data_IF_975240198088
#
_entry.id   IF_975240198088
#
_cell.length_a   1.000
_cell.length_b   1.000
_cell.length_c   1.000
_cell.angle_alpha   90.00
_cell.angle_beta   90.00
_cell.angle_gamma   90.00
#
_symmetry.space_group_name_H-M   'P 1'
#
loop_
_entity.id
_entity.type
_entity.pdbx_description
1 polymer ?
#
# COMPACT_ATOMS: atom_id res chain seq x y z
N UNK A 1 3.87 -0.49 27.41
CA UNK A 1 4.47 0.76 26.62
C UNK A 1 4.11 0.74 25.51
N UNK A 2 4.00 1.70 25.09
CA UNK A 2 3.68 1.64 23.77
C UNK A 2 4.52 1.08 22.21
N UNK A 3 3.88 0.64 21.14
CA UNK A 3 4.82 0.43 20.27
C UNK A 3 3.99 1.20 18.69
N UNK A 4 4.83 -0.07 17.54
CA UNK A 4 3.99 0.69 15.99
C UNK A 4 2.77 0.27 16.02
N UNK A 5 2.25 -0.99 16.80
CA UNK A 5 1.00 -1.23 16.81
C UNK A 5 0.10 -0.16 17.32
N UNK A 6 0.35 0.87 18.53
CA UNK A 6 -0.48 1.89 18.97
C UNK A 6 -0.31 2.80 17.97
N UNK A 7 1.15 2.71 17.28
CA UNK A 7 1.29 3.86 16.25
C UNK A 7 0.09 4.01 14.79
N UNK A 8 0.20 2.34 14.13
CA UNK A 8 -0.53 2.04 13.61
C UNK A 8 -1.87 2.38 14.02
N UNK A 9 -2.55 1.75 15.06
CA UNK A 9 -3.79 2.53 15.27
C UNK A 9 -4.40 3.50 15.35
N UNK A 10 -3.29 4.61 15.80
CA UNK A 10 -3.58 6.04 15.66
C UNK A 10 -4.07 6.50 14.44
N UNK A 11 -3.11 6.05 13.10
CA UNK A 11 -3.24 6.15 11.48
C UNK A 11 -4.81 5.56 11.37
N UNK A 12 -5.10 4.59 11.81
CA UNK A 12 -6.49 3.66 11.44
C UNK A 12 -7.74 4.17 12.55
N UNK A 13 -7.56 5.38 12.97
CA UNK A 13 -8.46 5.99 13.75
C UNK A 13 -8.87 7.54 12.72
N UNK A 14 -8.17 8.10 11.97
CA UNK A 14 -8.09 8.83 11.18
C UNK A 14 -8.79 8.70 9.83
N UNK A 15 -8.41 7.21 9.32
CA UNK A 15 -8.97 6.78 7.85
C UNK A 15 -10.13 6.16 7.94
N UNK A 16 -10.89 6.75 6.95
CA UNK A 16 -12.76 5.57 7.23
C UNK A 16 -12.10 4.34 6.26
N UNK A 17 -12.33 3.26 7.13
CA UNK A 17 -11.31 2.27 6.52
C UNK A 17 -12.67 1.63 5.78
N UNK A 18 -14.02 1.74 6.18
CA UNK A 18 -15.08 1.22 5.67
C UNK A 18 -15.97 1.74 4.87
N UNK A 19 -15.62 2.67 4.65
CA UNK A 19 -15.73 3.51 3.25
C UNK A 19 -14.62 3.34 2.14
N UNK A 20 -13.48 3.52 2.14
CA UNK A 20 -12.49 2.99 1.26
C UNK A 20 -12.97 1.24 0.77
N UNK A 21 -12.99 0.49 2.09
CA UNK A 21 -13.24 -1.42 1.80
C UNK A 21 -14.97 -0.85 0.82
N UNK A 22 -16.10 -0.25 0.94
CA UNK A 22 -16.94 0.06 0.20
C UNK A 22 -16.83 0.61 -1.22
N UNK A 23 -16.00 1.58 -1.32
CA UNK A 23 -15.70 2.29 -2.45
C UNK A 23 -14.51 1.12 -3.50
N UNK A 24 -13.75 0.59 -2.97
CA UNK A 24 -12.88 -0.66 -3.53
C UNK A 24 -13.97 -1.76 -3.97
N UNK A 25 -15.05 -2.52 -2.62
CA UNK A 25 -15.86 -3.50 -3.40
C UNK A 25 -16.56 -3.05 -4.64
N UNK A 26 -17.34 -1.60 -4.70
CA UNK A 26 -18.01 -1.29 -5.68
C UNK A 26 -17.24 -1.04 -7.04
N UNK A 27 -15.90 -0.79 -6.73
CA UNK A 27 -14.75 -0.34 -8.67
C UNK A 27 -14.85 -2.22 -8.71
N UNK A 28 -14.20 -3.09 -8.08
CA UNK A 28 -14.00 -4.14 -7.90
C UNK A 28 -15.40 -5.22 -8.74
N UNK A 29 -16.60 -4.54 -7.95
CA UNK A 29 -17.60 -5.55 -8.79
C UNK A 29 -18.38 -5.07 -10.14
N UNK A 30 -17.36 -3.67 -10.20
CA UNK A 30 -18.35 -2.77 -11.54
C UNK A 30 -17.69 -2.23 -12.45
N UNK A 31 -15.93 -2.63 -12.51
CA UNK A 31 -15.31 -1.49 -13.18
C UNK A 31 -14.24 -2.36 -13.73
N UNK A 32 -14.21 -2.45 -15.04
CA UNK A 32 -13.47 -3.98 -15.79
C UNK A 32 -11.77 -3.56 -15.98
N UNK A 33 -11.45 -2.56 -15.89
CA UNK A 33 -10.05 -2.11 -15.58
C UNK A 33 -9.40 -2.55 -14.12
N UNK A 34 -10.46 -2.10 -13.10
CA UNK A 34 -9.98 -2.47 -11.73
C UNK A 34 -9.95 -4.10 -11.64
N UNK A 35 -11.25 -4.81 -12.47
CA UNK A 35 -11.10 -6.38 -12.68
C UNK A 35 -9.75 -6.82 -13.02
N UNK A 36 -8.94 -6.07 -14.37
CA UNK A 36 -7.96 -5.88 -14.91
C UNK A 36 -6.66 -6.22 -14.04
N UNK A 37 -6.93 -5.33 -13.24
CA UNK A 37 -5.88 -4.47 -12.27
C UNK A 37 -5.55 -6.19 -11.41
N UNK A 38 -6.72 -6.52 -11.20
CA UNK A 38 -6.91 -7.54 -9.80
C UNK A 38 -6.49 -9.22 -10.05
N UNK A 39 -6.90 -8.95 -11.69
CA UNK A 39 -5.70 -10.09 -12.45
C UNK A 39 -4.80 -10.95 -12.48
N UNK A 40 -4.47 -9.26 -12.84
CA UNK A 40 -2.83 -9.12 -12.78
C UNK A 40 -2.03 -9.48 -11.57
N UNK A 41 -2.33 -8.80 -10.33
CA UNK A 41 -2.01 -9.79 -9.29
C UNK A 41 -1.82 -10.89 -9.09
N UNK A 42 -2.45 -11.30 -9.37
CA UNK A 42 -2.99 -12.92 -9.35
C UNK A 42 -1.81 -13.95 -10.92
N UNK A 43 -1.04 -13.03 -11.62
CA UNK A 43 -0.25 -13.78 -12.64
C UNK A 43 1.05 -13.73 -11.98
N UNK A 44 1.62 -14.46 -13.38
CA UNK A 44 3.02 -15.07 -13.05
C UNK A 44 3.74 -13.92 -12.83
N UNK A 45 3.52 -12.55 -13.82
CA UNK A 45 4.68 -11.93 -13.80
C UNK A 45 4.58 -10.94 -12.53
N UNK A 46 3.34 -10.60 -11.53
CA UNK A 46 3.64 -10.23 -10.19
C UNK A 46 4.06 -11.03 -9.59
N UNK A 47 3.94 -12.59 -9.52
CA UNK A 47 4.61 -13.40 -8.79
C UNK A 47 5.80 -13.46 -8.63
N UNK A 48 6.62 -13.73 -9.81
CA UNK A 48 8.11 -13.09 -10.22
C UNK A 48 8.19 -12.07 -9.42
N UNK A 49 7.51 -10.80 -8.81
CA UNK A 49 7.79 -9.72 -8.38
C UNK A 49 8.26 -10.10 -6.79
N UNK A 50 6.95 -10.83 -6.39
CA UNK A 50 7.18 -11.45 -4.90
C UNK A 50 7.89 -11.92 -4.63
N UNK A 51 7.76 -13.37 -5.49
CA UNK A 51 9.47 -14.01 -4.90
C UNK A 51 10.70 -13.39 -5.02
N UNK A 52 10.88 -13.11 -6.05
CA UNK A 52 12.14 -11.93 -5.53
C UNK A 52 12.66 -10.99 -4.57
N UNK A 53 11.36 -10.55 -4.34
CA UNK A 53 11.72 -9.72 -3.07
C UNK A 53 11.74 -10.91 -1.51
N UNK A 54 10.74 -11.19 -1.48
CA UNK A 54 10.97 -12.12 -0.66
C UNK A 54 12.39 -13.37 -0.25
N UNK A 55 12.81 -13.55 -1.23
CA UNK A 55 14.15 -13.98 -1.27
C UNK A 55 15.60 -12.96 -0.71
N UNK A 56 14.98 -11.79 -0.31
CA UNK A 56 16.19 -10.62 0.17
C UNK A 56 16.36 -10.82 1.66
N UNK A 57 17.61 -11.09 1.63
CA UNK A 57 17.51 -10.78 3.42
C UNK A 57 17.22 -9.81 3.80
N UNK A 58 17.72 -8.57 3.09
CA UNK A 58 17.04 -7.24 4.04
C UNK A 58 15.13 -7.22 4.08
N UNK A 59 14.87 -7.65 2.90
CA UNK A 59 13.56 -7.79 3.42
C UNK A 59 12.74 -8.64 3.94
N UNK A 60 13.60 -9.84 4.45
CA UNK A 60 13.55 -10.64 5.84
C UNK A 60 13.71 -9.85 7.25
N UNK A 61 15.08 -9.42 7.04
CA UNK A 61 15.66 -8.84 8.37
C UNK A 61 14.47 -7.32 8.41
N UNK A 62 13.94 -6.91 7.74
CA UNK A 62 13.14 -5.67 7.81
C UNK A 62 11.63 -6.62 8.54
N UNK A 63 11.17 -6.76 7.62
CA UNK A 63 9.75 -8.10 8.45
C UNK A 63 10.37 -8.42 9.42
N UNK A 64 10.95 -8.90 10.08
CA UNK A 64 11.98 -9.19 11.27
C UNK A 64 11.52 -8.17 12.28
N UNK A 65 12.27 -7.07 11.77
CA UNK A 65 12.05 -5.39 12.62
C UNK A 65 10.87 -4.98 13.00
N UNK A 66 9.66 -5.29 12.07
CA UNK A 66 8.24 -5.03 12.39
C UNK A 66 8.07 -5.89 13.12
N UNK A 67 7.93 -6.99 13.49
CA UNK A 67 7.44 -7.79 13.89
C UNK A 67 7.91 -7.81 15.84
N UNK A 68 9.25 -7.35 15.78
CA UNK A 68 9.74 -7.02 17.11
C UNK A 68 9.47 -6.17 17.47
N UNK A 69 8.98 -4.90 16.52
CA UNK A 69 8.53 -3.74 17.20
C UNK A 69 6.67 -3.91 17.42
N UNK A 70 6.11 -5.31 16.89
CA UNK A 70 4.54 -5.51 17.15
C UNK A 70 3.59 -5.25 16.31
N UNK A 71 4.31 -5.39 15.08
CA UNK A 71 3.55 -5.32 13.59
C UNK A 71 3.88 -6.38 12.95
N UNK A 72 2.84 -7.58 12.93
CA UNK A 72 2.85 -8.45 12.18
C UNK A 72 2.54 -8.46 10.81
N UNK A 73 3.72 -8.41 10.03
CA UNK A 73 3.60 -7.85 8.44
C UNK A 73 3.48 -9.14 7.87
N UNK A 74 3.61 -10.10 8.04
CA UNK A 74 3.52 -11.70 7.60
C UNK A 74 2.11 -12.30 7.51
N UNK A 75 1.87 -11.69 8.95
CA UNK A 75 0.17 -12.42 8.85
C UNK A 75 -0.81 -11.45 7.51
N UNK A 76 -0.22 -10.07 7.75
CA UNK A 76 -0.89 -9.14 7.01
C UNK A 76 -0.64 -9.14 5.48
N UNK A 77 0.40 -9.84 5.05
CA UNK A 77 0.70 -10.09 3.41
C UNK A 77 0.43 -11.39 2.96
N UNK A 78 0.03 -12.34 4.55
CA UNK A 78 -0.63 -13.72 4.06
C UNK A 78 -2.27 -13.06 3.48
N UNK A 79 -2.64 -12.40 5.22
CA UNK A 79 -4.22 -11.91 4.41
C UNK A 79 -4.88 -10.94 3.28
N UNK A 80 -3.51 -10.34 2.78
CA UNK A 80 -4.14 -10.01 1.18
C UNK A 80 -3.84 -11.29 0.19
N UNK A 81 -3.05 -11.83 0.31
CA UNK A 81 -2.62 -12.67 -1.27
C UNK A 81 -4.57 -13.84 -0.68
N UNK A 82 -4.74 -13.92 0.32
CA UNK A 82 -6.51 -14.71 1.12
C UNK A 82 -7.46 -13.24 -0.22
N UNK A 83 -7.24 -12.42 -0.08
CA UNK A 83 -8.26 -11.14 -0.02
C UNK A 83 -7.83 -11.01 -2.16
N UNK A 84 -6.54 -11.61 -2.32
CA UNK A 84 -6.53 -11.57 -3.80
C UNK A 84 -6.72 -12.65 -4.43
N UNK A 85 -7.18 -13.61 -3.89
CA UNK A 85 -8.13 -15.25 -4.15
C UNK A 85 -9.52 -14.83 -3.84
N UNK A 86 -10.49 -14.08 -4.04
CA UNK A 86 -11.74 -14.06 -3.96
C UNK A 86 -12.58 -15.07 -3.67
N UNK A 87 -13.43 -15.46 -3.35
CA UNK A 87 -15.06 -15.12 -3.16
C UNK A 87 -15.15 -15.39 -1.77
N UNK A 88 -16.02 -14.86 -1.18
CA UNK A 88 -17.61 -14.04 -1.67
C UNK A 88 -18.02 -12.86 -0.28
N UNK A 89 -18.72 -11.80 -0.99
CA UNK A 89 -19.59 -11.17 -0.19
C UNK A 89 -20.85 -11.43 -0.81
N UNK A 90 -22.16 -11.68 -0.40
CA UNK A 90 -23.33 -10.75 -0.46
C UNK A 90 -23.49 -9.92 1.14
N UNK A 91 -23.01 -8.80 -0.04
CA UNK A 91 -23.43 -7.33 0.90
C UNK A 91 -24.54 -6.98 1.25
N UNK A 92 -25.74 -7.36 2.20
CA UNK A 92 -26.88 -7.31 2.66
C UNK A 92 -27.26 -5.75 2.73
N UNK A 93 -27.37 -5.07 1.89
CA UNK A 93 -28.43 -4.00 2.30
C UNK A 93 -27.34 -2.69 2.36
N UNK A 94 -27.00 -1.78 0.81
CA UNK A 94 -27.29 -0.36 0.50
C UNK A 94 -26.67 -0.05 -0.63
N UNK A 95 -27.73 0.19 -1.43
CA UNK A 95 -27.00 0.40 -2.94
C UNK A 95 -27.03 1.95 -3.05
N UNK A 96 -25.66 2.30 -2.06
CA UNK A 96 -24.93 3.52 -2.40
C UNK A 96 -24.08 3.15 -3.64
N UNK A 97 -24.72 3.95 -4.78
CA UNK A 97 -23.86 3.84 -5.80
C UNK A 97 -22.28 5.26 -5.45
N UNK A 98 -21.26 4.55 -4.65
CA UNK A 98 -20.53 5.54 -4.27
C UNK A 98 -19.11 6.30 -4.87
N UNK A 99 -19.04 4.75 -6.19
CA UNK A 99 -18.39 5.52 -6.88
C UNK A 99 -18.62 7.07 -7.91
N UNK A 100 -17.60 7.58 -8.09
CA UNK A 100 -17.58 8.93 -8.91
C UNK A 100 -17.22 9.12 -10.18
N UNK A 101 -15.56 7.95 -9.99
CA UNK A 101 -14.70 7.96 -11.16
C UNK A 101 -15.23 6.96 -12.04
N UNK A 102 -13.98 6.10 -12.82
CA UNK A 102 -14.16 5.44 -13.92
C UNK A 102 -12.45 4.48 -14.16
N UNK A 103 -12.44 3.49 -14.38
CA UNK A 103 -10.95 2.62 -14.03
C UNK A 103 -9.90 2.89 -12.68
N UNK A 104 -8.52 2.82 -12.65
CA UNK A 104 -8.12 2.69 -11.49
C UNK A 104 -7.90 4.18 -10.97
N UNK A 105 -7.53 4.78 -11.91
CA UNK A 105 -7.97 6.30 -11.63
C UNK A 105 -8.83 7.01 -10.80
N UNK A 106 -10.25 6.63 -11.23
CA UNK A 106 -11.14 6.85 -9.92
C UNK A 106 -11.27 6.11 -8.80
N UNK A 107 -10.88 5.01 -8.95
CA UNK A 107 -10.09 4.90 -7.29
C UNK A 107 -9.75 5.40 -6.39
N UNK A 108 -8.64 6.13 -7.15
CA UNK A 108 -7.14 6.34 -6.17
C UNK A 108 -8.18 7.49 -5.79
N UNK A 109 -8.65 8.30 -7.04
CA UNK A 109 -9.52 9.86 -6.51
C UNK A 109 -10.31 10.00 -5.95
N UNK A 110 -11.53 8.52 -6.01
CA UNK A 110 -12.67 8.29 -4.99
C UNK A 110 -11.87 8.20 -3.53
N UNK A 111 -11.07 7.07 -3.30
CA UNK A 111 -10.31 7.25 -1.83
C UNK A 111 -9.33 8.17 -1.56
N UNK A 112 -8.67 9.39 -2.02
CA UNK A 112 -8.03 10.48 -2.23
C UNK A 112 -8.96 11.38 -0.97
N UNK A 113 -10.20 11.79 -2.04
CA UNK A 113 -11.37 12.35 -1.71
C UNK A 113 -12.36 12.24 -0.61
N UNK A 114 -11.85 10.86 0.21
CA UNK A 114 -12.35 10.98 1.70
C UNK A 114 -11.40 10.50 2.64
N UNK A 115 -9.88 10.71 2.43
CA UNK A 115 -8.57 10.42 3.11
C UNK A 115 -8.58 12.23 3.58
N UNK A 116 -8.53 12.07 5.34
CA UNK A 116 -8.22 13.40 6.09
C UNK A 116 -6.28 13.75 5.76
N UNK A 117 -5.86 13.76 4.62
CA UNK A 117 -4.53 14.16 4.34
C UNK A 117 -3.68 15.32 5.02
N UNK A 118 -4.48 15.86 5.65
CA UNK A 118 -3.81 16.76 6.50
C UNK A 118 -3.47 16.95 8.02
N UNK A 119 -4.93 15.95 8.05
CA UNK A 119 -4.55 15.32 9.66
C UNK A 119 -3.59 14.04 9.51
N UNK A 120 -3.63 13.20 8.66
CA UNK A 120 -2.63 12.23 8.71
C UNK A 120 -0.77 12.98 8.34
N UNK A 121 -0.76 13.57 7.54
CA UNK A 121 0.76 14.30 7.72
C UNK A 121 0.99 15.18 9.01
N UNK A 122 -0.16 15.66 9.68
CA UNK A 122 0.25 16.05 10.95
C UNK A 122 0.28 14.90 11.91
N UNK A 123 -0.36 14.10 11.92
CA UNK A 123 -0.01 12.71 12.64
C UNK A 123 1.55 12.37 12.27
N UNK A 124 1.68 12.02 10.84
CA UNK A 124 3.04 11.21 10.55
C UNK A 124 4.43 12.33 11.32
N UNK A 125 3.69 13.55 11.40
CA UNK A 125 5.11 14.09 11.73
C UNK A 125 5.17 14.73 13.33
N UNK A 126 4.34 14.45 13.96
CA UNK A 126 4.02 13.95 15.74
C UNK A 126 4.54 12.98 16.10
N UNK A 127 4.05 12.06 14.78
CA UNK A 127 5.08 10.89 15.56
C UNK A 127 6.49 10.72 15.36
N UNK A 128 6.93 11.22 14.34
CA UNK A 128 8.52 11.58 14.01
C UNK A 128 9.29 12.16 15.53
N UNK A 129 8.29 12.87 15.97
CA UNK A 129 8.87 13.57 17.17
C UNK A 129 8.60 13.11 18.55
N UNK A 130 7.72 12.10 18.65
CA UNK A 130 6.97 11.69 19.86
C UNK A 130 7.24 9.98 20.20
N UNK A 131 6.96 9.18 19.15
CA UNK A 131 6.90 7.67 18.92
C UNK A 131 8.17 7.48 18.77
N UNK A 132 9.52 6.67 19.61
CA UNK A 132 10.44 6.22 18.72
C UNK A 132 10.54 5.20 18.21
N UNK A 133 9.77 4.41 18.45
CA UNK A 133 9.46 3.39 17.49
C UNK A 133 8.93 3.67 16.38
N UNK A 134 8.55 4.60 16.39
CA UNK A 134 7.89 5.58 15.29
C UNK A 134 9.09 5.90 14.09
N UNK A 135 9.87 6.63 14.88
CA UNK A 135 11.47 7.14 14.48
C UNK A 135 11.97 5.64 14.09
N UNK A 136 12.52 5.19 14.30
CA UNK A 136 13.29 3.66 14.38
C UNK A 136 12.65 3.27 13.31
N UNK A 137 11.25 2.74 12.91
CA UNK A 137 10.51 2.15 11.74
C UNK A 137 11.13 3.82 10.62
N UNK A 138 10.78 5.10 11.06
CA UNK A 138 11.16 5.67 9.87
C UNK A 138 12.92 5.58 9.09
N UNK A 139 13.61 5.67 10.22
CA UNK A 139 15.06 5.77 10.22
C UNK A 139 15.05 4.18 9.24
N UNK A 140 15.02 3.25 9.52
CA UNK A 140 14.94 1.67 9.11
C UNK A 140 14.66 1.74 7.07
N UNK A 141 13.47 2.66 7.06
CA UNK A 141 12.85 2.74 5.84
C UNK A 141 14.24 3.39 4.73
N UNK A 142 14.82 4.45 5.36
CA UNK A 142 16.15 5.17 5.26
C UNK A 142 17.06 4.70 4.70
N UNK A 143 17.12 3.34 5.37
CA UNK A 143 18.54 2.83 5.52
C UNK A 143 18.92 2.28 4.43
N UNK A 144 20.59 1.71 4.27
CA UNK A 144 20.52 1.58 2.85
C UNK A 144 20.17 -0.06 2.46
N UNK A 145 19.96 -0.86 3.96
CA UNK A 145 19.71 -1.65 3.76
C UNK A 145 17.91 -1.83 2.72
N UNK A 146 17.30 -0.94 4.28
CA UNK A 146 15.95 -0.88 2.90
C UNK A 146 16.35 -0.46 1.19
N UNK A 147 16.88 0.71 1.06
CA UNK A 147 17.19 0.91 -0.15
C UNK A 147 17.48 -0.13 -1.04
N UNK A 148 18.11 -0.74 -0.91
CA UNK A 148 18.78 -2.14 -2.01
C UNK A 148 17.62 -2.92 -2.19
N UNK A 149 16.53 -3.34 -1.34
CA UNK A 149 15.21 -3.65 -1.49
C UNK A 149 14.58 -3.24 -3.09
N UNK A 150 14.68 -1.65 -2.50
CA UNK A 150 13.79 -0.94 -3.30
C UNK A 150 14.73 -1.06 -4.78
N UNK A 151 15.93 -0.86 -4.71
CA UNK A 151 16.61 -0.63 -6.02
C UNK A 151 16.97 -2.14 -6.21
N UNK A 152 16.72 -3.34 -6.20
CA UNK A 152 16.35 -4.61 -6.51
C UNK A 152 15.03 -4.30 -7.62
N UNK A 153 13.89 -3.88 -6.83
CA UNK A 153 12.21 -4.04 -7.47
C UNK A 153 12.80 -3.52 -8.43
N UNK A 154 13.40 -1.61 -8.70
CA UNK A 154 13.38 -1.18 -9.71
C UNK A 154 14.06 -1.73 -10.71
N UNK A 155 15.14 -2.54 -10.61
CA UNK A 155 16.16 -2.82 -11.52
C UNK A 155 14.84 -4.09 -12.18
N UNK A 156 13.73 -4.86 -11.67
CA UNK A 156 12.68 -6.16 -12.56
C UNK A 156 12.52 -5.30 -13.49
N UNK A 157 12.63 -5.65 -14.63
CA UNK A 157 11.61 -5.53 -15.81
C UNK A 157 10.17 -5.96 -15.66
N UNK A 158 9.90 -6.81 -14.49
CA UNK A 158 8.79 -7.03 -14.29
C UNK A 158 7.64 -6.35 -13.79
N UNK A 159 9.00 -5.19 -12.89
CA UNK A 159 8.01 -3.88 -11.71
C UNK A 159 7.63 -2.62 -12.71
N UNK A 160 9.19 -2.83 -14.12
CA UNK A 160 9.14 -1.64 -14.99
C UNK A 160 7.59 -1.70 -15.86
N UNK A 161 7.10 -2.85 -16.76
CA UNK A 161 6.59 -3.12 -16.90
C UNK A 161 5.08 -3.19 -16.32
N UNK A 162 5.10 -3.58 -14.81
CA UNK A 162 4.02 -2.86 -14.21
C UNK A 162 3.66 -1.29 -14.08
N UNK A 163 5.04 -0.49 -13.72
CA UNK A 163 4.77 1.26 -13.90
C UNK A 163 4.45 1.33 -15.27
N UNK A 164 4.56 0.73 -16.47
CA UNK A 164 4.12 1.59 -17.97
C UNK A 164 2.61 1.11 -17.92
N UNK A 165 2.16 -0.09 -17.74
CA UNK A 165 0.96 -0.35 -17.57
C UNK A 165 -0.14 0.22 -17.01
N UNK A 166 0.25 0.95 -15.86
CA UNK A 166 -0.53 2.08 -14.64
C UNK A 166 -0.45 2.99 -15.55
N UNK A 167 0.77 3.82 -16.05
CA UNK A 167 1.12 5.02 -16.82
C UNK A 167 -0.44 4.99 -18.05
N UNK A 168 0.20 3.76 -18.93
CA UNK A 168 -1.49 3.97 -19.98
C UNK A 168 -2.91 3.40 -19.37
N UNK A 169 -3.13 3.34 -18.34
CA UNK A 169 -4.21 3.48 -17.62
C UNK A 169 -4.29 5.09 -17.05
N UNK A 170 -3.18 5.75 -17.26
CA UNK A 170 -3.52 7.13 -16.80
C UNK A 170 -3.46 7.29 -15.46
N UNK A 171 -2.90 6.26 -14.83
CA UNK A 171 -2.15 6.38 -13.35
C UNK A 171 -0.97 7.35 -13.39
N UNK A 172 -0.38 8.66 -13.24
CA UNK A 172 0.43 9.09 -12.78
C UNK A 172 1.57 8.07 -11.34
N UNK A 173 1.99 7.32 -12.03
CA UNK A 173 3.08 6.72 -10.92
C UNK A 173 4.01 7.26 -10.33
N UNK A 174 4.73 8.64 -11.53
CA UNK A 174 6.21 9.14 -11.40
C UNK A 174 5.71 9.94 -10.23
N UNK A 175 4.83 10.90 -10.27
CA UNK A 175 3.98 11.47 -9.01
C UNK A 175 4.06 11.02 -7.82
N UNK A 176 3.27 10.17 -7.68
CA UNK A 176 2.98 8.82 -6.62
C UNK A 176 4.49 8.39 -6.14
N UNK A 177 5.46 8.40 -6.95
CA UNK A 177 7.01 8.01 -6.58
C UNK A 177 7.33 8.82 -6.30
N UNK A 178 7.38 10.05 -6.77
CA UNK A 178 8.09 11.35 -6.28
C UNK A 178 7.61 12.22 -4.82
N UNK A 179 6.12 11.54 -4.82
CA UNK A 179 5.66 11.91 -3.51
C UNK A 179 6.51 10.95 -1.96
N UNK A 180 6.37 9.88 -2.38
CA UNK A 180 6.51 8.78 -1.77
C UNK A 180 8.14 9.12 -1.36
N UNK A 181 8.72 9.35 -2.30
CA UNK A 181 10.57 9.79 -2.01
C UNK A 181 10.46 11.27 -1.52
N UNK A 182 9.39 12.00 -1.81
CA UNK A 182 9.93 13.44 -0.74
C UNK A 182 9.45 12.91 0.77
N UNK A 183 8.04 11.90 0.91
CA UNK A 183 8.28 11.95 2.76
C UNK A 183 9.38 11.01 3.23
N UNK A 184 10.23 10.56 2.25
CA UNK A 184 11.01 9.59 3.03
C UNK A 184 12.66 10.16 3.15
N UNK A 185 12.71 11.59 2.49
CA UNK A 185 13.66 12.03 2.04
C UNK A 185 14.83 11.24 0.96
N UNK A 186 14.20 10.43 0.25
CA UNK A 186 14.74 9.71 -0.39
C UNK A 186 15.34 10.59 -1.98
N UNK A 187 16.68 10.31 -2.26
CA UNK A 187 17.41 11.26 -3.48
C UNK A 187 17.00 10.06 -4.92
N UNK A 188 17.35 10.60 -6.05
CA UNK A 188 17.60 9.80 -7.18
C UNK A 188 18.79 9.06 -6.76
#
# INVERSE_FOLDING_TARGET
SRNLQDDLQDFLALIPVDQIIAIATDYLANDAEVQAAVAYLQSDEFETIVVTLDALPELQNFLNFLEANGLNAIDFLNGIHDLLGIPHIPVSGRKYHIRRGVGITGLIDDVLAILPLDDLKALFNEKLETSPDFLALYNAIKSPEFQSIVQTLNAMPEYQNLLEKLREKGVDVDKIIELIRALFGLTH
#
